data_IF_964717593982
#
_entry.id   IF_964717593982
#
_cell.length_a   1.000
_cell.length_b   1.000
_cell.length_c   1.000
_cell.angle_alpha   90.00
_cell.angle_beta   90.00
_cell.angle_gamma   90.00
#
_symmetry.space_group_name_H-M   'P 1'
#
loop_
_entity.id
_entity.type
_entity.pdbx_description
1 polymer ?
#
# COMPACT_ATOMS: atom_id res chain seq x y z
N UNK A 1 1.88 56.13 31.52
CA UNK A 1 1.17 55.26 31.47
C UNK A 1 0.86 54.53 31.04
N UNK A 2 0.49 53.31 31.89
CA UNK A 2 1.07 51.74 31.03
C UNK A 2 -0.79 51.43 30.79
N UNK A 3 -1.20 51.08 29.79
CA UNK A 3 -2.53 50.56 29.78
C UNK A 3 -2.42 48.96 29.47
N UNK A 4 -2.83 48.01 30.71
CA UNK A 4 -2.71 46.55 30.71
C UNK A 4 -4.33 46.33 29.64
N UNK A 5 -4.11 46.01 28.42
CA UNK A 5 -5.05 45.33 28.21
C UNK A 5 -5.70 43.57 28.73
N UNK A 6 -7.13 43.63 29.66
CA UNK A 6 -7.32 42.29 30.13
C UNK A 6 -8.34 41.90 29.15
N UNK A 7 -7.90 40.58 28.06
CA UNK A 7 -8.52 39.67 27.21
C UNK A 7 -9.18 38.95 28.31
N UNK A 8 -10.44 38.71 28.58
CA UNK A 8 -11.37 37.92 29.03
C UNK A 8 -12.10 36.90 27.97
N UNK A 9 -11.59 35.80 28.11
CA UNK A 9 -11.70 34.20 27.14
C UNK A 9 -12.84 33.96 27.87
N UNK A 10 -14.28 34.41 27.11
CA UNK A 10 -15.54 33.44 27.42
C UNK A 10 -15.37 32.23 26.93
N UNK A 11 -15.34 30.88 27.64
CA UNK A 11 -15.44 29.92 26.82
C UNK A 11 -16.72 29.42 27.18
N UNK A 12 -17.33 29.38 26.12
CA UNK A 12 -19.07 28.92 25.98
C UNK A 12 -18.91 27.48 25.73
N UNK A 13 -19.19 26.52 27.13
CA UNK A 13 -19.45 25.07 26.97
C UNK A 13 -20.67 24.77 26.57
N UNK A 14 -20.85 24.38 25.51
CA UNK A 14 -21.63 23.86 24.82
C UNK A 14 -22.03 22.22 25.31
N UNK A 15 -22.65 21.55 26.64
CA UNK A 15 -23.19 20.39 26.47
C UNK A 15 -24.28 19.92 26.05
N UNK A 16 -23.94 19.19 24.93
CA UNK A 16 -24.81 18.57 24.56
C UNK A 16 -25.25 16.96 24.69
N UNK A 17 -26.06 16.85 25.91
CA UNK A 17 -25.97 15.60 25.82
C UNK A 17 -27.09 14.83 24.80
N UNK A 18 -26.31 14.00 23.86
CA UNK A 18 -27.42 13.30 22.75
C UNK A 18 -26.75 11.53 23.52
N UNK A 19 -28.27 11.59 24.60
CA UNK A 19 -28.36 10.25 24.88
C UNK A 19 -29.26 9.53 23.83
N UNK A 20 -28.65 8.99 22.45
CA UNK A 20 -29.33 8.18 21.95
C UNK A 20 -28.84 6.57 21.95
N UNK A 21 -28.80 5.91 22.39
CA UNK A 21 -28.58 4.32 22.46
C UNK A 21 -29.17 4.26 21.22
N UNK A 22 -28.31 4.50 19.91
CA UNK A 22 -28.17 3.64 18.58
C UNK A 22 -27.33 2.47 18.79
N UNK A 23 -27.59 1.10 18.45
CA UNK A 23 -26.55 0.02 18.20
C UNK A 23 -26.05 0.69 17.24
N UNK A 24 -24.81 1.11 17.08
CA UNK A 24 -24.25 1.10 15.61
C UNK A 24 -23.92 -0.67 15.58
N UNK A 25 -24.57 -1.14 14.96
CA UNK A 25 -24.11 -2.18 14.14
C UNK A 25 -23.11 -2.16 13.50
N UNK A 26 -21.82 -2.50 14.03
CA UNK A 26 -20.78 -2.71 13.13
C UNK A 26 -20.76 -3.29 11.94
N UNK A 27 -21.10 -2.80 10.71
CA UNK A 27 -21.60 -3.44 9.98
C UNK A 27 -19.70 -3.59 9.49
N UNK A 28 -19.82 -4.95 9.83
CA UNK A 28 -18.89 -5.71 9.29
C UNK A 28 -18.28 -4.88 7.80
N UNK A 29 -17.66 -4.22 8.05
CA UNK A 29 -16.83 -3.65 6.94
C UNK A 29 -16.69 -4.84 5.31
N UNK A 30 -17.12 -4.70 4.42
CA UNK A 30 -17.50 -5.67 3.61
C UNK A 30 -15.85 -5.96 3.05
N UNK A 31 -14.98 -7.07 3.42
CA UNK A 31 -14.27 -7.44 2.72
C UNK A 31 -13.76 -6.85 1.10
N UNK A 32 -12.43 -6.24 1.28
CA UNK A 32 -11.88 -5.52 0.06
C UNK A 32 -12.03 -7.00 -1.33
N UNK A 33 -13.14 -7.10 -2.22
CA UNK A 33 -13.14 -7.66 -3.54
C UNK A 33 -12.08 -7.72 -4.68
N UNK A 34 -10.80 -6.84 -4.09
CA UNK A 34 -9.95 -6.43 -5.08
C UNK A 34 -8.80 -6.98 -4.39
N UNK A 35 -7.76 -7.58 -4.91
CA UNK A 35 -6.47 -7.06 -4.55
C UNK A 35 -5.73 -5.90 -4.39
N UNK A 36 -5.29 -5.55 -3.36
CA UNK A 36 -4.42 -4.91 -3.10
C UNK A 36 -2.93 -4.80 -2.78
N UNK A 37 -2.39 -3.68 -2.81
CA UNK A 37 -0.84 -3.41 -2.22
C UNK A 37 -0.47 -1.78 -1.48
N UNK A 38 -0.66 -1.90 -0.42
CA UNK A 38 0.17 -0.40 -0.15
C UNK A 38 1.12 -0.45 0.84
N UNK A 39 1.95 0.14 0.14
CA UNK A 39 3.38 -0.09 0.92
C UNK A 39 4.20 1.48 0.98
N UNK A 40 4.61 1.54 2.33
CA UNK A 40 5.78 2.98 2.40
C UNK A 40 6.98 1.63 3.38
N UNK A 41 8.48 2.10 2.58
CA UNK A 41 9.22 1.58 2.65
C UNK A 41 10.51 1.71 2.96
N UNK A 42 11.50 1.80 3.09
CA UNK A 42 12.86 1.87 3.13
C UNK A 42 14.02 0.30 2.73
N UNK A 43 14.73 0.40 1.49
CA UNK A 43 15.80 -0.17 1.35
C UNK A 43 17.18 0.43 1.04
N UNK A 44 17.85 0.32 1.84
CA UNK A 44 19.51 0.43 1.55
C UNK A 44 19.28 2.45 1.45
N UNK A 45 18.29 3.10 2.10
CA UNK A 45 18.15 4.22 1.85
C UNK A 45 17.67 4.83 0.53
N UNK A 46 17.09 4.31 -0.03
CA UNK A 46 15.98 4.41 -1.31
C UNK A 46 14.59 4.13 -0.46
N UNK A 47 13.52 5.07 -0.79
CA UNK A 47 12.24 5.11 -0.24
C UNK A 47 11.32 4.68 -1.19
N UNK A 48 10.50 3.52 -0.94
CA UNK A 48 9.53 3.06 -1.90
C UNK A 48 8.33 3.46 -1.64
N UNK A 49 7.30 4.11 -2.81
CA UNK A 49 6.01 4.36 -2.38
C UNK A 49 5.32 3.31 -3.61
N UNK A 50 4.49 2.45 -2.96
CA UNK A 50 3.47 1.46 -3.66
C UNK A 50 1.59 1.99 -2.86
N UNK A 51 0.75 2.16 -4.17
CA UNK A 51 -0.58 2.17 -3.98
C UNK A 51 -0.64 1.47 -5.42
N UNK A 52 -1.63 0.13 -4.99
CA UNK A 52 -2.25 -0.15 -6.30
C UNK A 52 -2.71 -1.19 -5.96
N UNK A 53 -4.17 -1.67 -6.96
CA UNK A 53 -5.14 -2.50 -6.54
C UNK A 53 -5.40 -3.05 -8.10
N UNK A 54 -5.51 -4.19 -8.23
CA UNK A 54 -6.19 -5.53 -8.51
C UNK A 54 -7.84 -6.11 -8.87
N UNK A 55 -8.43 -6.23 -10.26
CA UNK A 55 -9.74 -7.65 -9.28
C UNK A 55 -8.93 -8.89 -9.31
N UNK A 56 -9.74 -9.62 -8.65
CA UNK A 56 -9.34 -11.15 -8.49
C UNK A 56 -8.19 -11.78 -9.37
N UNK A 57 -7.24 -12.32 -8.97
CA UNK A 57 -6.29 -12.87 -10.21
C UNK A 57 -5.74 -11.61 -11.20
N UNK A 58 -5.36 -10.57 -10.53
CA UNK A 58 -4.16 -9.77 -11.14
C UNK A 58 -5.04 -9.26 -12.13
N UNK A 59 -6.56 -9.13 -12.32
CA UNK A 59 -6.62 -8.39 -13.73
C UNK A 59 -7.18 -6.70 -13.19
N UNK A 60 -6.70 -6.17 -14.83
CA UNK A 60 -6.81 -4.69 -14.37
C UNK A 60 -6.30 -3.56 -13.38
N UNK A 61 -4.82 -4.28 -13.71
CA UNK A 61 -4.10 -3.36 -12.25
C UNK A 61 -4.03 -1.62 -12.52
N UNK A 62 -4.48 -1.24 -11.52
CA UNK A 62 -4.39 0.32 -11.19
C UNK A 62 -3.55 1.09 -10.38
N UNK A 63 -2.79 1.86 -10.60
CA UNK A 63 -2.43 2.43 -9.65
C UNK A 63 -0.86 3.04 -9.44
N UNK A 64 -0.25 3.89 -8.36
CA UNK A 64 1.21 4.27 -8.27
C UNK A 64 2.49 4.11 -7.89
N UNK A 65 3.33 3.80 -8.34
CA UNK A 65 4.62 3.28 -7.79
C UNK A 65 5.29 4.57 -8.10
N UNK A 66 6.47 5.48 -6.89
CA UNK A 66 7.10 5.87 -6.42
C UNK A 66 8.23 5.45 -5.71
N UNK A 67 9.68 6.56 -5.94
CA UNK A 67 10.82 6.22 -4.91
C UNK A 67 11.23 7.59 -4.55
N UNK A 68 12.32 7.61 -3.65
CA UNK A 68 13.13 9.27 -3.38
C UNK A 68 13.89 9.54 -4.68
N UNK A 69 13.92 9.11 -5.65
CA UNK A 69 15.01 8.77 -6.80
C UNK A 69 13.78 9.34 -7.65
N UNK A 70 13.78 10.62 -8.01
CA UNK A 70 12.83 11.74 -8.63
C UNK A 70 12.30 11.22 -9.79
N UNK A 71 13.19 10.46 -10.74
CA UNK A 71 12.86 9.86 -12.06
C UNK A 71 12.08 8.61 -11.71
N UNK A 72 11.96 7.82 -10.94
CA UNK A 72 11.54 6.64 -10.99
C UNK A 72 10.57 6.58 -10.26
N UNK A 73 9.77 6.74 -10.77
CA UNK A 73 8.27 6.57 -10.53
C UNK A 73 7.20 6.51 -11.82
N UNK A 74 5.98 5.82 -11.48
CA UNK A 74 5.59 5.50 -12.97
C UNK A 74 4.03 4.57 -12.27
N UNK A 75 3.45 4.14 -13.40
CA UNK A 75 2.02 3.72 -12.84
C UNK A 75 2.20 2.39 -12.86
N UNK A 76 1.60 1.19 -12.01
CA UNK A 76 1.01 0.16 -11.64
C UNK A 76 0.57 -0.54 -13.13
N UNK A 77 1.43 -1.25 -13.35
CA UNK A 77 0.71 -2.16 -14.26
C UNK A 77 0.05 -3.59 -14.84
N UNK A 78 0.78 -4.31 -13.83
CA UNK A 78 0.38 -5.76 -12.73
C UNK A 78 0.52 -5.12 -11.46
N UNK A 79 -0.30 -6.25 -11.12
CA UNK A 79 -0.57 -6.58 -9.70
C UNK A 79 -0.99 -7.75 -9.73
N UNK A 80 -0.33 -8.85 -8.90
CA UNK A 80 -0.39 -10.16 -8.74
C UNK A 80 -0.18 -10.56 -7.21
N UNK A 81 -0.95 -10.82 -6.63
CA UNK A 81 -0.99 -11.08 -5.32
C UNK A 81 -1.36 -12.68 -4.99
N UNK A 82 -0.47 -13.11 -4.04
CA UNK A 82 -0.63 -15.10 -3.74
C UNK A 82 -0.48 -14.74 -1.90
N UNK A 83 -1.70 -14.73 -1.33
CA UNK A 83 -1.53 -14.56 0.22
C UNK A 83 -1.09 -13.00 0.82
N UNK A 84 0.14 -13.13 1.01
CA UNK A 84 1.12 -11.85 2.24
C UNK A 84 2.26 -11.45 1.01
N UNK A 85 1.87 -11.89 -0.23
CA UNK A 85 3.01 -11.71 -1.17
C UNK A 85 2.72 -10.92 -2.32
N UNK A 86 2.90 -9.83 -3.13
CA UNK A 86 2.73 -9.05 -3.89
C UNK A 86 3.67 -8.82 -4.94
N UNK A 87 3.73 -9.27 -6.55
CA UNK A 87 4.20 -9.11 -7.68
C UNK A 87 3.84 -7.53 -8.07
N UNK A 88 4.52 -7.24 -7.96
CA UNK A 88 3.96 -5.59 -8.78
C UNK A 88 5.06 -5.14 -9.76
N UNK A 89 4.47 -4.83 -11.24
CA UNK A 89 5.36 -4.47 -12.07
C UNK A 89 4.43 -3.23 -12.57
N UNK A 90 6.01 -1.79 -12.74
CA UNK A 90 5.59 -0.85 -13.11
C UNK A 90 5.93 -0.11 -14.10
N UNK A 91 5.55 0.75 -15.07
CA UNK A 91 6.90 1.62 -15.70
C UNK A 91 6.55 2.98 -15.49
N UNK A 92 7.64 3.45 -15.82
CA UNK A 92 7.97 5.30 -15.36
C UNK A 92 6.74 5.78 -17.02
N UNK A 93 6.56 6.90 -16.81
CA UNK A 93 5.44 7.91 -17.96
C UNK A 93 6.34 7.79 -19.63
N UNK A 94 7.29 8.20 -19.85
CA UNK A 94 8.34 7.72 -20.64
C UNK A 94 7.81 6.14 -21.57
N UNK A 95 7.55 5.06 -20.80
CA UNK A 95 7.66 3.79 -20.87
C UNK A 95 9.31 3.33 -21.36
N UNK A 96 10.23 3.95 -20.44
CA UNK A 96 11.39 3.28 -20.96
C UNK A 96 11.96 2.24 -19.79
N UNK A 97 11.59 2.66 -19.19
CA UNK A 97 11.63 1.71 -17.40
C UNK A 97 10.60 0.75 -17.34
N UNK A 98 11.11 -0.33 -16.74
CA UNK A 98 10.02 -1.23 -16.38
C UNK A 98 10.80 -1.56 -14.96
N UNK A 99 10.17 -1.13 -13.46
CA UNK A 99 10.21 -1.73 -12.28
C UNK A 99 9.59 -3.20 -12.10
N UNK A 100 9.83 -3.99 -11.41
CA UNK A 100 9.44 -4.85 -10.97
C UNK A 100 10.04 -4.98 -9.80
N UNK A 101 8.83 -5.09 -8.66
CA UNK A 101 8.99 -5.52 -6.87
C UNK A 101 8.09 -6.87 -6.54
N UNK A 102 8.69 -7.11 -5.96
CA UNK A 102 7.90 -8.51 -5.42
C UNK A 102 8.43 -8.50 -3.52
N UNK A 103 7.14 -7.80 -2.74
CA UNK A 103 6.96 -7.51 -1.55
C UNK A 103 6.40 -8.56 -1.51
N UNK A 104 6.53 -8.86 0.37
CA UNK A 104 6.03 -9.25 1.38
C UNK A 104 5.64 -8.80 2.81
N UNK A 105 4.44 -9.00 3.04
CA UNK A 105 3.81 -8.58 4.91
C UNK A 105 3.61 -9.62 5.31
N UNK A 106 4.47 -9.51 6.22
CA UNK A 106 5.09 -10.63 7.57
C UNK A 106 4.60 -10.15 8.89
N UNK A 107 3.26 -9.70 8.49
CA UNK A 107 2.54 -8.88 10.01
C UNK A 107 2.73 -10.30 11.48
N UNK A 108 3.16 -10.86 12.43
CA UNK A 108 3.87 -9.34 12.93
C UNK A 108 5.08 -9.57 12.90
N UNK A 109 5.95 -10.02 11.67
CA UNK A 109 7.17 -9.93 11.65
C UNK A 109 7.84 -8.58 10.80
N UNK A 110 8.91 -8.67 10.56
CA UNK A 110 9.00 -7.70 9.66
C UNK A 110 8.97 -7.46 8.36
N UNK A 111 8.46 -6.90 7.56
CA UNK A 111 7.98 -6.59 6.19
C UNK A 111 9.58 -7.14 5.15
N UNK A 112 9.43 -7.54 3.79
CA UNK A 112 10.28 -7.58 3.14
C UNK A 112 10.12 -7.09 1.87
N UNK A 113 11.48 -6.95 1.09
CA UNK A 113 11.38 -6.43 0.02
C UNK A 113 12.75 -8.15 -0.64
N UNK A 114 11.78 -8.86 -1.46
CA UNK A 114 12.12 -10.15 -2.26
C UNK A 114 12.92 -9.94 -3.29
N UNK A 115 12.37 -9.20 -4.09
CA UNK A 115 12.87 -8.64 -4.81
C UNK A 115 12.91 -7.23 -5.90
N UNK A 116 13.98 -6.53 -6.46
CA UNK A 116 13.94 -5.48 -7.04
C UNK A 116 14.61 -5.65 -8.11
N UNK A 117 14.20 -5.30 -9.07
CA UNK A 117 14.25 -5.20 -10.92
C UNK A 117 14.32 -4.16 -11.64
N UNK A 118 15.30 -3.18 -11.92
CA UNK A 118 15.00 -2.13 -12.99
C UNK A 118 15.58 -2.73 -14.44
N UNK A 119 15.10 -2.54 -15.32
CA UNK A 119 15.56 -2.31 -16.86
C UNK A 119 14.79 -1.33 -17.93
N UNK A 120 15.61 -1.51 -18.65
CA UNK A 120 15.17 -1.11 -20.15
C UNK A 120 14.41 -1.50 -21.08
N UNK A 121 13.00 -1.33 -21.15
CA UNK A 121 12.27 -1.97 -22.09
C UNK A 121 11.09 -1.79 -21.74
N UNK A 122 10.26 -3.06 -22.79
CA UNK A 122 8.61 -2.95 -23.09
C UNK A 122 8.20 -3.81 -21.84
N UNK A 123 7.28 -3.33 -21.19
CA UNK A 123 6.30 -4.26 -19.95
C UNK A 123 5.75 -5.21 -20.73
N UNK A 124 5.43 -6.50 -19.68
CA UNK A 124 4.80 -7.89 -20.39
C UNK A 124 3.58 -7.38 -20.89
N UNK A 125 2.97 -7.67 -21.43
CA UNK A 125 1.81 -7.89 -22.36
C UNK A 125 0.78 -8.10 -21.25
N UNK A 126 0.73 -9.09 -21.03
CA UNK A 126 -0.25 -9.83 -19.63
C UNK A 126 0.55 -9.81 -18.13
N UNK A 127 0.05 -9.98 -17.16
CA UNK A 127 0.48 -9.86 -15.73
C UNK A 127 0.97 -11.32 -15.29
N UNK A 128 1.92 -11.84 -15.37
CA UNK A 128 2.89 -13.17 -15.64
C UNK A 128 1.73 -13.80 -14.15
N UNK A 129 1.59 -15.19 -14.18
CA UNK A 129 0.84 -16.08 -13.13
C UNK A 129 1.90 -15.44 -12.02
N UNK A 130 1.72 -15.22 -10.82
CA UNK A 130 2.35 -15.18 -9.94
C UNK A 130 2.07 -16.27 -8.42
N UNK A 131 2.55 -17.59 -7.96
CA UNK A 131 2.06 -18.95 -7.56
C UNK A 131 2.77 -18.24 -6.21
N UNK A 132 3.23 -17.29 -5.35
CA UNK A 132 4.54 -17.13 -4.20
C UNK A 132 5.81 -17.59 -4.50
N UNK A 133 6.25 -17.46 -3.77
CA UNK A 133 7.61 -17.43 -3.54
C UNK A 133 8.19 -18.61 -3.00
N UNK A 134 7.89 -19.21 -2.27
CA UNK A 134 7.22 -20.65 -1.29
C UNK A 134 8.65 -20.85 -0.40
N UNK A 135 8.59 -19.57 0.72
CA UNK A 135 10.14 -19.44 1.23
C UNK A 135 11.10 -18.68 1.28
N UNK A 136 10.93 -18.05 -0.18
CA UNK A 136 12.49 -17.17 -0.64
C UNK A 136 12.59 -16.45 0.42
N UNK A 137 13.91 -16.20 1.01
CA UNK A 137 14.54 -15.08 2.11
C UNK A 137 14.18 -13.89 0.94
N UNK A 138 13.61 -13.11 1.83
CA UNK A 138 13.98 -11.67 1.30
C UNK A 138 14.52 -10.97 2.37
N UNK A 139 15.25 -9.57 2.04
CA UNK A 139 15.47 -8.49 2.75
C UNK A 139 14.71 -7.31 3.60
N UNK A 140 14.71 -7.80 4.97
CA UNK A 140 13.94 -6.88 5.93
C UNK A 140 14.17 -5.64 5.41
N UNK A 141 12.57 -4.97 5.56
CA UNK A 141 12.79 -3.39 5.29
C UNK A 141 11.97 -2.65 6.41
N UNK A 142 12.52 -1.48 6.21
CA UNK A 142 11.97 -0.65 7.63
C UNK A 142 10.90 0.14 6.98
N UNK A 143 9.86 0.12 7.16
CA UNK A 143 8.71 1.05 7.43
C UNK A 143 7.11 -0.07 7.44
N UNK A 144 5.93 0.15 6.41
CA UNK A 144 4.67 -0.62 6.27
C UNK A 144 4.39 -1.00 5.21
N UNK A 145 4.05 -2.40 4.99
CA UNK A 145 3.86 -3.19 3.19
C UNK A 145 2.77 -4.04 4.07
N UNK A 146 1.17 -3.52 3.72
CA UNK A 146 0.23 -4.19 3.09
C UNK A 146 -0.11 -4.73 1.82
N UNK A 147 -0.16 -5.83 1.88
CA UNK A 147 -1.14 -6.89 1.06
C UNK A 147 -2.05 -7.68 1.50
N UNK A 148 -3.22 -7.77 0.75
CA UNK A 148 -4.31 -7.87 0.91
C UNK A 148 -4.92 -8.99 -0.38
N UNK A 149 -4.93 -10.04 -0.52
CA UNK A 149 -5.10 -11.21 -1.65
C UNK A 149 -6.96 -11.26 -1.32
N UNK A 150 -7.69 -10.67 -2.60
CA UNK A 150 -9.50 -10.86 -2.49
C UNK A 150 -9.82 -12.77 -2.94
N UNK A 151 -8.75 -13.79 -3.08
CA UNK A 151 -9.13 -15.00 -3.06
C UNK A 151 -8.19 -15.97 -2.11
N UNK A 152 -8.19 -14.86 -0.94
CA UNK A 152 -6.71 -15.81 -0.07
C UNK A 152 -8.10 -16.34 0.74
N UNK A 153 -7.37 -17.37 1.58
CA UNK A 153 -8.41 -18.18 2.84
C UNK A 153 -8.85 -16.95 3.77
N UNK A 154 -9.43 -16.31 4.11
CA UNK A 154 -10.49 -15.80 5.29
C UNK A 154 -9.37 -16.78 6.19
N UNK A 155 -8.32 -15.53 7.01
CA UNK A 155 -7.47 -16.33 7.87
C UNK A 155 -8.30 -16.57 8.87
N UNK A 156 -8.27 -17.19 10.06
CA UNK A 156 -8.81 -18.34 11.21
C UNK A 156 -9.13 -16.91 11.89
#
# INVERSE_FOLDING_TARGET
MKVRLIVTVAVLTVLSAIAGAGSIDARSAAEPTNDFVLAWFNDHGTQYFINASSGPAGGKADGAFATSIPWLKGKVRCLAVHRHEALVIADNRAGYFVVTLLVRDNNPGPDELLFADLRQGRRPRHCPPFDGTDGYPGTPVSGDIRVHDAEGPLGP
#
